data_IF_443630934266
#
_entry.id   IF_443630934266
#
_cell.length_a   1.000
_cell.length_b   1.000
_cell.length_c   1.000
_cell.angle_alpha   90.00
_cell.angle_beta   90.00
_cell.angle_gamma   90.00
#
_symmetry.space_group_name_H-M   'P 1'
#
loop_
_entity.id
_entity.type
_entity.pdbx_description
1 polymer ?
#
# COMPACT_ATOMS: atom_id res chain seq x y z
N UNK A 1 -38.69 44.90 13.07
CA UNK A 1 -38.95 43.79 12.50
C UNK A 1 -37.75 43.10 12.33
N UNK A 2 -37.48 42.54 13.27
CA UNK A 2 -36.03 41.69 13.65
C UNK A 2 -35.81 40.04 12.76
N UNK A 3 -34.72 40.21 11.94
CA UNK A 3 -34.71 38.36 11.53
C UNK A 3 -33.63 37.89 12.05
N UNK A 4 -34.13 36.99 11.69
CA UNK A 4 -33.72 35.63 12.63
C UNK A 4 -32.65 35.22 11.57
N UNK A 5 -31.38 34.93 11.49
CA UNK A 5 -30.75 34.39 10.92
C UNK A 5 -30.53 32.66 11.76
N UNK A 6 -30.98 31.69 11.04
CA UNK A 6 -30.70 30.15 11.24
C UNK A 6 -29.22 29.73 11.01
N UNK A 7 -27.92 30.05 12.07
CA UNK A 7 -27.39 28.96 11.62
C UNK A 7 -26.86 27.52 11.42
N UNK A 8 -27.06 26.95 10.72
CA UNK A 8 -27.13 25.42 10.09
C UNK A 8 -26.07 24.89 10.54
N UNK A 9 -25.52 24.66 11.69
CA UNK A 9 -24.45 23.51 12.72
C UNK A 9 -24.70 22.08 11.39
N UNK A 10 -23.64 21.97 10.34
CA UNK A 10 -23.35 21.02 10.39
C UNK A 10 -22.69 20.15 11.24
N UNK A 11 -23.43 19.10 11.79
CA UNK A 11 -22.65 17.95 13.03
C UNK A 11 -21.72 17.30 11.63
N UNK A 12 -20.45 16.96 11.32
CA UNK A 12 -19.79 16.09 10.37
C UNK A 12 -19.77 15.60 12.20
N UNK A 13 -20.49 13.92 11.43
CA UNK A 13 -20.03 12.75 12.44
C UNK A 13 -18.70 12.36 12.33
N UNK A 14 -18.18 12.51 13.35
CA UNK A 14 -16.31 12.25 13.29
C UNK A 14 -17.14 10.78 13.25
N UNK A 15 -16.64 9.83 12.58
CA UNK A 15 -16.61 8.55 12.21
C UNK A 15 -14.74 8.22 13.28
N UNK A 16 -14.95 7.40 14.36
CA UNK A 16 -13.49 6.60 14.78
C UNK A 16 -13.48 5.94 14.15
N UNK A 17 -12.17 6.19 13.20
CA UNK A 17 -11.47 5.34 12.63
C UNK A 17 -10.69 4.46 13.82
N UNK A 18 -10.31 2.99 13.42
CA UNK A 18 -9.50 2.06 14.23
C UNK A 18 -8.16 3.03 14.81
N UNK A 19 -8.46 2.89 16.08
CA UNK A 19 -7.35 3.67 17.00
C UNK A 19 -6.24 2.58 17.94
N UNK A 20 -5.60 1.35 17.07
CA UNK A 20 -5.06 0.80 17.70
C UNK A 20 -3.57 0.96 17.71
N UNK A 21 -3.22 2.10 17.69
CA UNK A 21 -1.77 3.14 17.44
C UNK A 21 -0.88 2.83 16.32
N UNK A 22 -1.15 1.87 15.24
CA UNK A 22 -0.54 1.06 14.22
C UNK A 22 -0.68 1.62 13.05
N UNK A 23 0.14 1.53 12.06
CA UNK A 23 -0.12 1.95 10.44
C UNK A 23 -0.32 4.18 10.54
N UNK A 24 0.53 4.33 11.25
CA UNK A 24 0.27 6.01 11.57
C UNK A 24 0.59 6.36 9.83
N UNK A 25 1.52 5.69 9.26
CA UNK A 25 1.77 5.78 7.49
C UNK A 25 1.61 4.35 7.18
N UNK A 26 1.68 4.78 5.72
CA UNK A 26 1.44 2.94 5.05
C UNK A 26 2.33 2.37 5.39
N UNK A 27 1.88 0.64 5.52
CA UNK A 27 2.73 -0.21 6.17
C UNK A 27 3.78 -0.38 4.67
N UNK A 28 5.01 -0.75 5.34
CA UNK A 28 6.42 -0.57 4.46
C UNK A 28 6.80 -2.38 4.32
N UNK A 29 6.97 -3.26 3.24
CA UNK A 29 7.28 -4.95 3.52
C UNK A 29 7.68 -5.62 2.32
N UNK A 30 7.35 -6.51 2.75
CA UNK A 30 7.86 -7.72 1.34
C UNK A 30 6.57 -8.80 1.88
N UNK A 31 5.42 -9.18 0.27
CA UNK A 31 4.59 -10.15 0.70
C UNK A 31 4.62 -11.29 -0.58
N UNK A 32 4.73 -12.41 -0.24
CA UNK A 32 4.95 -13.20 -1.02
C UNK A 32 4.41 -13.68 -2.28
N UNK A 33 2.91 -13.16 -2.16
CA UNK A 33 1.88 -13.56 -3.47
C UNK A 33 2.31 -13.41 -4.35
N UNK A 34 2.45 -11.98 -5.37
CA UNK A 34 2.68 -11.99 -6.39
C UNK A 34 3.82 -12.76 -7.54
N UNK A 35 5.06 -12.96 -6.78
CA UNK A 35 6.07 -13.58 -7.16
C UNK A 35 6.01 -14.42 -6.80
N UNK A 36 5.82 -15.74 -6.01
CA UNK A 36 6.00 -16.94 -5.34
C UNK A 36 3.87 -17.86 -5.25
N UNK A 37 3.34 -16.79 -5.68
CA UNK A 37 1.96 -17.12 -5.89
C UNK A 37 2.03 -18.77 -4.08
N UNK A 38 1.41 -19.70 -5.31
CA UNK A 38 0.51 -21.09 -4.39
C UNK A 38 1.59 -22.40 -4.72
N UNK A 39 3.11 -21.48 -5.04
CA UNK A 39 3.73 -22.82 -5.53
C UNK A 39 4.34 -23.74 -3.91
N UNK A 40 4.24 -24.89 -3.80
CA UNK A 40 3.90 -25.87 -2.80
C UNK A 40 5.22 -26.83 -3.08
N UNK A 41 5.66 -26.93 -4.14
CA UNK A 41 6.32 -28.15 -4.62
C UNK A 41 7.71 -27.73 -4.56
N UNK A 42 8.12 -28.18 -3.60
CA UNK A 42 9.57 -27.69 -2.55
C UNK A 42 10.50 -28.91 -2.90
N UNK A 43 9.64 -30.18 -3.38
CA UNK A 43 10.86 -31.07 -4.15
C UNK A 43 11.36 -30.43 -5.54
N UNK A 44 10.67 -30.01 -6.41
CA UNK A 44 11.18 -30.13 -7.70
C UNK A 44 11.78 -28.33 -7.70
N UNK A 45 11.23 -27.56 -6.89
CA UNK A 45 11.49 -26.04 -6.69
C UNK A 45 11.64 -25.78 -5.47
N UNK A 46 12.62 -26.08 -4.69
CA UNK A 46 12.76 -25.78 -3.30
C UNK A 46 12.96 -24.67 -2.49
N UNK A 47 13.86 -23.81 -4.09
CA UNK A 47 14.09 -22.34 -3.74
C UNK A 47 13.14 -21.22 -3.75
N UNK A 48 11.68 -21.13 -4.32
CA UNK A 48 10.70 -20.99 -4.30
C UNK A 48 9.29 -21.15 -3.85
N UNK A 49 9.53 -22.61 -3.64
CA UNK A 49 8.57 -23.01 -2.79
C UNK A 49 8.10 -21.75 -1.59
N UNK A 50 6.62 -22.26 -1.43
CA UNK A 50 6.46 -21.47 0.16
C UNK A 50 6.23 -22.04 1.28
N UNK A 51 7.69 -21.93 2.17
CA UNK A 51 8.31 -22.53 2.66
C UNK A 51 8.93 -21.61 4.13
N UNK A 52 9.18 -22.44 5.32
CA UNK A 52 9.96 -21.82 6.14
C UNK A 52 11.54 -21.20 5.88
N UNK A 53 11.45 -21.85 5.04
CA UNK A 53 13.03 -21.57 4.02
C UNK A 53 13.36 -19.87 3.39
N UNK A 54 12.52 -20.02 2.23
CA UNK A 54 11.81 -19.16 1.31
C UNK A 54 12.01 -17.62 2.94
N UNK A 55 10.82 -17.64 3.73
CA UNK A 55 10.40 -16.31 4.21
C UNK A 55 11.95 -15.78 5.51
N UNK A 56 12.98 -17.13 5.88
CA UNK A 56 14.69 -16.67 6.58
C UNK A 56 15.07 -15.96 5.51
N UNK A 57 15.28 -16.26 4.28
CA UNK A 57 16.09 -16.08 3.09
C UNK A 57 15.74 -14.64 3.31
N UNK A 58 14.13 -14.23 2.64
CA UNK A 58 14.32 -12.88 2.51
C UNK A 58 14.13 -12.32 3.63
N UNK A 59 13.83 -12.33 4.88
CA UNK A 59 14.04 -11.54 6.10
C UNK A 59 15.74 -11.06 6.10
N UNK A 60 16.67 -12.13 6.00
CA UNK A 60 17.98 -12.01 6.17
C UNK A 60 18.16 -11.14 4.61
N UNK A 61 18.12 -10.84 3.62
CA UNK A 61 18.08 -9.89 2.46
C UNK A 61 17.49 -8.78 3.02
N UNK A 62 16.04 -8.32 3.16
CA UNK A 62 15.69 -7.23 3.88
C UNK A 62 16.24 -6.26 5.05
N UNK A 63 17.20 -7.42 5.76
CA UNK A 63 18.21 -6.39 6.30
C UNK A 63 19.22 -6.29 5.97
N UNK A 64 20.21 -7.49 5.30
CA UNK A 64 21.43 -7.29 4.56
C UNK A 64 21.59 -6.08 3.87
N UNK A 65 20.63 -6.04 2.72
CA UNK A 65 20.62 -5.19 1.44
C UNK A 65 20.23 -3.79 2.08
N UNK A 66 19.19 -3.69 3.17
CA UNK A 66 19.61 -2.23 3.47
C UNK A 66 17.83 -2.00 3.26
N UNK A 67 16.92 -2.64 2.96
CA UNK A 67 15.41 -2.68 2.42
C UNK A 67 14.96 -1.75 4.12
N UNK A 68 15.24 -2.78 4.96
CA UNK A 68 14.91 -2.40 6.46
C UNK A 68 15.46 -0.80 7.18
N UNK A 69 16.88 -0.46 6.47
CA UNK A 69 17.25 0.86 6.40
C UNK A 69 16.84 1.86 5.53
N UNK A 70 15.80 2.05 5.18
CA UNK A 70 14.76 2.49 4.35
C UNK A 70 13.36 2.31 4.61
N UNK A 71 12.88 1.53 5.70
CA UNK A 71 11.54 1.50 6.03
C UNK A 71 10.98 0.31 6.16
N UNK A 72 11.21 -0.80 5.12
CA UNK A 72 11.01 -2.13 4.81
C UNK A 72 10.83 -2.66 5.99
N UNK A 73 9.63 -2.99 6.81
CA UNK A 73 10.16 -4.10 8.13
C UNK A 73 8.97 -4.93 8.28
N UNK A 74 7.93 -5.48 7.32
CA UNK A 74 6.92 -6.56 7.63
C UNK A 74 7.64 -7.38 6.46
N UNK A 75 7.58 -8.57 7.14
CA UNK A 75 7.53 -10.14 5.94
C UNK A 75 6.48 -10.87 6.28
N UNK A 76 5.29 -10.83 5.30
CA UNK A 76 4.19 -11.09 4.87
C UNK A 76 4.23 -12.71 4.10
N UNK A 77 3.98 -13.45 5.14
CA UNK A 77 3.16 -14.60 4.08
C UNK A 77 1.90 -14.42 3.72
N UNK A 78 1.26 -14.41 2.97
CA UNK A 78 0.19 -15.03 1.84
C UNK A 78 -0.33 -16.23 2.12
N UNK A 79 -1.44 -16.85 1.28
CA UNK A 79 -2.27 -17.91 1.25
C UNK A 79 -1.16 -18.94 0.73
N UNK A 80 -1.79 -20.38 1.02
CA UNK A 80 -0.95 -21.52 0.75
C UNK A 80 0.13 -22.40 1.96
N UNK A 81 0.23 -21.68 2.91
CA UNK A 81 0.76 -21.90 3.99
C UNK A 81 0.44 -23.23 5.03
N UNK A 82 -0.83 -23.00 5.15
CA UNK A 82 -1.36 -24.33 6.15
C UNK A 82 -1.32 -25.76 5.31
N UNK A 83 -1.65 -26.95 6.55
CA UNK A 83 -2.36 -27.64 6.15
C UNK A 83 -3.71 -27.79 5.60
N UNK A 84 -4.00 -28.86 4.70
CA UNK A 84 -5.58 -29.41 4.07
C UNK A 84 -6.28 -28.99 5.02
N UNK A 85 -5.92 -29.51 6.65
CA UNK A 85 -6.94 -29.95 7.69
C UNK A 85 -6.49 -29.30 8.32
N UNK A 86 -7.79 -28.39 9.48
CA UNK A 86 -7.22 -27.82 10.56
C UNK A 86 -6.75 -29.35 11.91
N UNK A 87 -6.18 -29.23 12.98
CA UNK A 87 -6.00 -30.17 13.84
C UNK A 87 -7.37 -30.60 14.06
N UNK A 88 -7.22 -31.52 15.27
CA UNK A 88 -8.75 -32.44 15.41
C UNK A 88 -9.53 -31.58 16.67
N UNK A 89 -8.29 -30.20 17.26
CA UNK A 89 -8.72 -29.65 18.18
C UNK A 89 -9.35 -28.17 17.48
N UNK A 90 -9.02 -28.33 15.87
CA UNK A 90 -9.59 -27.02 15.13
C UNK A 90 -8.71 -26.22 15.22
N UNK A 91 -7.65 -26.18 15.13
CA UNK A 91 -6.35 -25.11 15.06
C UNK A 91 -6.10 -25.85 13.75
N UNK A 92 -5.70 -23.87 12.81
CA UNK A 92 -5.12 -23.80 11.73
C UNK A 92 -3.49 -24.92 12.41
N UNK A 93 -2.66 -25.01 11.24
CA UNK A 93 -1.56 -25.92 11.35
C UNK A 93 -0.73 -25.61 10.00
N UNK A 94 0.20 -24.95 10.21
CA UNK A 94 0.90 -24.62 9.03
C UNK A 94 1.26 -26.15 8.32
N UNK A 95 1.68 -26.07 6.95
CA UNK A 95 2.45 -27.42 6.30
C UNK A 95 3.74 -28.25 7.03
N UNK A 96 3.51 -29.26 7.66
CA UNK A 96 4.91 -29.59 8.59
C UNK A 96 5.65 -29.77 7.73
N UNK A 97 5.80 -30.03 6.38
CA UNK A 97 7.37 -30.38 5.64
C UNK A 97 8.27 -28.99 5.16
N UNK A 98 6.87 -28.09 4.56
CA UNK A 98 7.18 -26.59 4.26
C UNK A 98 7.44 -25.68 5.37
N UNK A 99 7.00 -26.03 6.89
CA UNK A 99 7.00 -25.04 7.77
C UNK A 99 7.61 -26.11 9.36
N UNK A 100 8.67 -26.79 9.22
CA UNK A 100 8.52 -27.73 9.98
C UNK A 100 8.92 -27.28 11.27
N UNK A 101 9.40 -25.74 11.45
CA UNK A 101 9.72 -25.42 13.38
C UNK A 101 8.32 -24.67 13.25
N UNK A 102 7.15 -24.79 12.63
CA UNK A 102 6.00 -24.01 12.65
C UNK A 102 6.25 -21.89 12.74
N UNK A 103 4.84 -21.87 12.99
CA UNK A 103 4.84 -20.43 12.85
C UNK A 103 5.15 -19.33 13.88
N UNK A 104 5.17 -19.97 14.98
CA UNK A 104 6.26 -18.88 16.15
C UNK A 104 7.21 -19.18 16.21
N UNK A 105 8.46 -20.31 15.48
CA UNK A 105 9.39 -19.80 15.15
C UNK A 105 9.77 -19.21 14.37
N UNK A 106 9.27 -19.47 13.22
CA UNK A 106 9.47 -18.16 11.72
C UNK A 106 9.12 -17.07 12.60
N UNK A 107 7.86 -16.38 13.22
CA UNK A 107 7.76 -15.00 13.65
C UNK A 107 9.02 -14.52 14.44
N UNK A 108 9.53 -15.69 15.69
CA UNK A 108 10.90 -15.59 16.75
C UNK A 108 11.76 -14.79 15.85
N UNK A 109 12.07 -15.48 14.38
CA UNK A 109 13.15 -15.68 13.98
C UNK A 109 12.71 -14.56 12.66
N UNK A 110 12.18 -13.58 12.79
CA UNK A 110 11.87 -12.37 11.88
C UNK A 110 12.17 -11.25 12.69
N UNK A 111 11.44 -11.73 13.96
CA UNK A 111 11.90 -10.74 15.24
C UNK A 111 12.98 -10.36 16.21
N UNK A 112 14.04 -11.27 15.55
CA UNK A 112 14.94 -11.83 15.89
C UNK A 112 16.10 -10.29 14.85
N UNK A 113 15.62 -10.58 14.02
CA UNK A 113 16.03 -9.57 12.92
C UNK A 113 15.76 -8.40 12.71
N UNK A 114 14.72 -7.77 14.15
CA UNK A 114 14.04 -6.28 13.95
C UNK A 114 13.17 -5.90 13.61
N UNK A 115 12.46 -7.36 12.38
CA UNK A 115 11.36 -6.92 11.33
C UNK A 115 10.26 -7.76 12.12
N UNK A 116 8.99 -7.53 11.69
CA UNK A 116 7.69 -7.97 12.25
C UNK A 116 7.22 -8.95 11.21
N UNK A 117 6.45 -9.74 11.62
CA UNK A 117 6.09 -10.99 10.78
C UNK A 117 4.79 -11.13 10.61
N UNK A 118 4.09 -11.11 9.30
CA UNK A 118 3.10 -11.22 9.07
C UNK A 118 2.30 -12.03 8.16
N UNK A 119 0.86 -12.45 7.89
CA UNK A 119 0.35 -13.92 8.53
C UNK A 119 -0.98 -13.01 7.24
N UNK A 120 -1.35 -14.59 6.58
CA UNK A 120 -2.40 -14.60 5.87
C UNK A 120 -3.62 -15.84 5.99
N UNK A 121 -5.11 -15.37 6.41
CA UNK A 121 -5.93 -16.18 6.45
C UNK A 121 -6.84 -15.48 5.36
N UNK A 122 -8.58 -15.68 5.36
CA UNK A 122 -9.16 -15.76 4.49
C UNK A 122 -11.07 -15.66 5.30
N UNK A 123 -11.52 -14.90 5.49
CA UNK A 123 -13.29 -14.48 5.92
C UNK A 123 -13.97 -15.42 4.98
N UNK A 124 -13.86 -16.93 5.01
CA UNK A 124 -14.50 -17.80 4.42
C UNK A 124 -14.62 -18.87 4.65
N UNK A 125 -14.98 -19.62 4.34
CA UNK A 125 -14.89 -21.44 4.44
C UNK A 125 -13.79 -22.53 4.27
N UNK A 126 -13.06 -21.34 3.30
CA UNK A 126 -11.58 -22.01 2.40
C UNK A 126 -10.72 -20.58 2.36
N UNK A 127 -9.69 -20.63 2.03
CA UNK A 127 -8.88 -19.85 1.32
C UNK A 127 -8.96 -19.88 0.37
N UNK A 128 -8.60 -18.48 -0.85
CA UNK A 128 -8.68 -18.62 -1.61
C UNK A 128 -7.95 -19.55 -2.90
N UNK A 129 -6.89 -20.53 -2.40
CA UNK A 129 -6.45 -21.81 -2.73
C UNK A 129 -6.80 -23.27 -2.31
N UNK A 130 -7.49 -22.71 -1.63
CA UNK A 130 -9.13 -23.69 -0.88
C UNK A 130 -7.87 -24.55 0.25
N UNK A 131 -7.53 -23.74 1.28
CA UNK A 131 -7.25 -24.04 2.52
C UNK A 131 -8.18 -23.88 3.24
N UNK A 132 -8.08 -24.09 4.77
CA UNK A 132 -8.90 -23.86 5.65
C UNK A 132 -9.45 -22.28 5.73
N UNK A 133 -10.12 -22.11 6.05
CA UNK A 133 -10.52 -20.37 6.46
C UNK A 133 -11.30 -20.33 7.77
N UNK A 134 -11.48 -19.21 7.93
CA UNK A 134 -12.11 -18.83 9.93
C UNK A 134 -13.41 -18.96 10.19
N UNK A 135 -14.34 -19.14 9.11
CA UNK A 135 -16.07 -19.18 9.12
C UNK A 135 -16.35 -19.94 10.41
N UNK A 136 -16.36 -19.70 11.73
CA UNK A 136 -16.83 -20.90 12.72
C UNK A 136 -15.42 -21.27 13.79
N UNK A 137 -14.67 -20.34 12.96
CA UNK A 137 -12.96 -20.18 14.42
C UNK A 137 -12.57 -18.83 14.04
N UNK A 138 -12.99 -17.83 14.24
CA UNK A 138 -12.79 -16.63 14.15
C UNK A 138 -11.72 -15.95 15.46
N UNK A 139 -12.57 -16.56 16.55
CA UNK A 139 -12.01 -16.03 17.87
C UNK A 139 -10.78 -17.42 17.83
N UNK A 140 -10.82 -18.10 18.02
CA UNK A 140 -9.51 -19.12 18.30
C UNK A 140 -8.40 -18.76 17.00
N UNK A 141 -8.78 -17.85 16.04
CA UNK A 141 -7.39 -18.12 14.92
C UNK A 141 -6.84 -17.01 15.41
N UNK A 142 -7.94 -15.91 15.84
CA UNK A 142 -7.13 -14.48 16.15
C UNK A 142 -6.12 -15.03 17.41
N UNK A 143 -6.62 -15.59 18.21
CA UNK A 143 -5.87 -16.09 19.64
C UNK A 143 -4.63 -16.96 19.11
N UNK A 144 -4.63 -17.66 18.41
CA UNK A 144 -4.05 -18.34 17.46
C UNK A 144 -2.41 -17.49 17.02
N UNK A 145 -2.94 -16.11 16.33
CA UNK A 145 -2.11 -15.52 15.84
C UNK A 145 -1.21 -14.55 16.44
N UNK A 146 -2.48 -14.08 17.63
CA UNK A 146 -1.75 -13.79 19.40
C UNK A 146 -0.73 -14.75 19.70
N UNK A 147 -0.58 -15.79 19.71
CA UNK A 147 -0.07 -16.89 20.28
C UNK A 147 1.32 -16.87 19.63
N UNK A 148 1.43 -17.11 18.26
CA UNK A 148 2.47 -16.85 17.38
C UNK A 148 2.81 -15.59 17.80
N UNK A 149 2.93 -14.29 18.35
CA UNK A 149 3.08 -13.34 18.14
C UNK A 149 3.43 -12.64 16.74
N UNK A 150 2.11 -12.71 15.90
CA UNK A 150 1.82 -12.13 14.31
C UNK A 150 1.83 -10.54 14.78
N UNK A 151 2.36 -9.97 14.07
CA UNK A 151 2.22 -8.13 13.83
C UNK A 151 1.15 -7.59 12.98
N UNK A 152 1.35 -8.53 11.71
CA UNK A 152 0.03 -8.06 10.60
C UNK A 152 -0.76 -9.46 9.99
N UNK A 153 -1.78 -8.73 9.90
CA UNK A 153 -2.85 -10.38 9.69
C UNK A 153 -3.92 -9.45 8.02
N UNK A 154 -2.92 -10.18 6.98
CA UNK A 154 -4.05 -10.09 5.77
C UNK A 154 -5.59 -10.98 5.49
N UNK A 155 -6.51 -10.51 5.85
CA UNK A 155 -8.04 -11.41 6.00
C UNK A 155 -8.31 -11.35 3.97
N UNK A 156 -8.35 -12.09 3.78
CA UNK A 156 -9.19 -12.34 1.90
C UNK A 156 -10.77 -12.50 2.62
N UNK A 157 -11.33 -12.85 1.28
CA UNK A 157 -12.54 -13.22 1.18
C UNK A 157 -13.35 -14.24 0.53
N UNK A 158 -12.61 -15.09 -0.01
CA UNK A 158 -13.06 -15.93 -0.68
C UNK A 158 -14.10 -17.09 -0.07
N UNK A 159 -14.78 -17.65 -0.78
CA UNK A 159 -15.68 -18.62 -0.17
C UNK A 159 -16.54 -17.65 0.42
N UNK A 160 -16.78 -17.02 1.16
CA UNK A 160 -17.75 -16.25 1.80
C UNK A 160 -18.95 -15.03 0.88
N UNK A 161 -20.31 -15.11 1.44
CA UNK A 161 -21.30 -14.37 0.94
C UNK A 161 -20.56 -13.10 1.44
N UNK A 162 -20.63 -11.58 -0.08
CA UNK A 162 -20.25 -10.14 0.24
C UNK A 162 -21.09 -9.76 1.22
N UNK A 163 -22.64 -10.04 1.26
CA UNK A 163 -23.28 -9.41 2.47
C UNK A 163 -23.34 -9.77 3.98
N UNK A 164 -22.36 -10.85 4.22
CA UNK A 164 -22.02 -11.24 5.63
C UNK A 164 -20.55 -10.26 6.14
N UNK A 165 -19.40 -9.65 4.96
CA UNK A 165 -18.45 -8.96 5.46
C UNK A 165 -18.66 -8.13 6.26
N UNK A 166 -19.29 -6.90 6.56
CA UNK A 166 -20.16 -6.09 7.14
C UNK A 166 -19.64 -6.43 8.48
N UNK A 167 -20.71 -7.76 8.84
CA UNK A 167 -19.84 -8.43 10.15
C UNK A 167 -18.95 -8.95 10.57
N UNK A 168 -18.50 -9.78 9.12
CA UNK A 168 -17.57 -10.46 9.21
C UNK A 168 -16.24 -9.90 9.87
N UNK A 169 -15.51 -8.94 8.78
CA UNK A 169 -14.25 -8.42 9.03
C UNK A 169 -14.25 -7.60 10.10
N UNK A 170 -15.72 -7.32 10.45
CA UNK A 170 -15.72 -6.25 11.84
C UNK A 170 -16.11 -6.85 13.03
N UNK A 171 -16.04 -8.18 12.91
CA UNK A 171 -16.00 -8.97 14.26
C UNK A 171 -14.73 -9.11 14.71
N UNK A 172 -13.61 -10.30 13.39
CA UNK A 172 -12.42 -10.47 13.44
C UNK A 172 -11.56 -9.34 13.97
N UNK A 173 -12.35 -8.18 13.37
CA UNK A 173 -10.92 -7.18 13.74
C UNK A 173 -11.09 -6.81 15.18
N UNK A 174 -12.17 -6.91 16.01
CA UNK A 174 -12.43 -6.71 17.35
C UNK A 174 -11.82 -7.50 18.04
N UNK A 175 -12.11 -9.38 17.94
CA UNK A 175 -11.31 -10.04 18.15
C UNK A 175 -9.73 -10.14 18.40
N UNK A 176 -8.99 -10.25 17.15
CA UNK A 176 -7.82 -9.59 16.58
C UNK A 176 -7.50 -8.72 18.29
N UNK A 177 -8.29 -7.53 18.07
CA UNK A 177 -8.29 -6.35 19.62
C UNK A 177 -8.39 -6.84 20.44
N UNK A 178 -8.87 -7.62 21.06
CA UNK A 178 -9.17 -8.65 22.32
C UNK A 178 -8.30 -9.51 23.16
N UNK A 179 -7.05 -9.85 21.44
CA UNK A 179 -6.24 -10.63 22.44
C UNK A 179 -4.99 -9.84 22.91
N UNK A 180 -5.32 -8.51 23.22
CA UNK A 180 -4.14 -7.61 23.79
C UNK A 180 -2.67 -7.40 22.80
N UNK A 181 -2.85 -8.40 21.77
CA UNK A 181 -1.68 -8.08 20.34
C UNK A 181 -2.19 -7.21 19.89
N UNK A 182 -1.24 -6.26 19.28
CA UNK A 182 -0.91 -5.43 18.35
C UNK A 182 -1.21 -6.04 17.57
N UNK A 183 -2.14 -6.05 16.14
CA UNK A 183 -1.34 -6.43 14.45
C UNK A 183 -2.32 -5.38 13.93
N UNK A 184 -1.61 -5.05 12.46
CA UNK A 184 -1.76 -4.52 11.75
C UNK A 184 -3.06 -5.47 10.98
N UNK A 185 -3.62 -4.80 10.70
CA UNK A 185 -5.45 -5.37 10.07
C UNK A 185 -5.84 -4.87 8.51
N UNK A 186 -5.11 -5.80 7.48
CA UNK A 186 -5.39 -5.42 6.43
C UNK A 186 -6.66 -6.59 5.44
N UNK A 187 -7.94 -5.82 4.80
CA UNK A 187 -8.71 -6.50 4.64
C UNK A 187 -9.29 -6.48 3.59
N UNK A 188 -9.44 -7.43 2.39
CA UNK A 188 -10.13 -7.25 1.90
C UNK A 188 -11.30 -7.37 1.33
N UNK A 189 -12.24 -6.40 2.32
CA UNK A 189 -13.38 -6.68 2.87
C UNK A 189 -14.18 -5.96 1.22
N UNK A 190 -14.01 -4.38 0.45
CA UNK A 190 -14.25 -3.53 -0.26
C UNK A 190 -14.60 -4.60 -1.57
N UNK A 191 -13.07 -4.97 -2.14
CA UNK A 191 -12.83 -5.90 -3.33
C UNK A 191 -14.29 -6.69 -3.90
N UNK A 192 -14.45 -7.25 -2.52
CA UNK A 192 -15.21 -8.47 -3.00
C UNK A 192 -16.90 -7.68 -2.65
N UNK A 193 -17.31 -6.81 -2.19
CA UNK A 193 -18.52 -6.13 -1.92
C UNK A 193 -18.49 -5.41 -3.37
N UNK A 194 -17.47 -4.63 -3.84
CA UNK A 194 -17.40 -4.00 -5.25
C UNK A 194 -18.07 -5.09 -6.55
N UNK A 195 -17.20 -6.26 -6.42
CA UNK A 195 -17.57 -7.34 -7.35
C UNK A 195 -19.06 -8.02 -7.73
N UNK A 196 -19.65 -7.60 -6.04
CA UNK A 196 -20.66 -8.03 -6.29
C UNK A 196 -21.64 -6.92 -6.35
N UNK A 197 -21.44 -5.25 -6.59
CA UNK A 197 -21.83 -4.21 -7.18
C UNK A 197 -22.84 -3.78 -5.54
N UNK A 198 -22.12 -3.89 -4.78
CA UNK A 198 -21.93 -3.88 -2.98
C UNK A 198 -21.20 -2.55 -2.61
N UNK A 199 -21.86 -1.41 -2.17
CA UNK A 199 -21.07 -0.15 -2.17
C UNK A 199 -20.67 0.01 -0.93
N UNK A 200 -19.51 0.02 -0.62
CA UNK A 200 -18.68 -0.43 0.71
C UNK A 200 -18.84 0.47 1.04
N UNK A 201 -19.21 0.40 3.09
CA UNK A 201 -19.18 1.17 3.90
C UNK A 201 -18.29 1.52 4.24
N UNK A 202 -17.27 2.35 3.69
CA UNK A 202 -15.58 2.96 4.27
C UNK A 202 -15.46 3.76 5.37
N UNK A 203 -17.14 3.94 5.87
CA UNK A 203 -16.57 4.07 7.57
C UNK A 203 -16.88 2.88 8.29
N UNK A 204 -17.54 2.39 8.43
CA UNK A 204 -17.16 0.91 9.00
C UNK A 204 -15.56 0.38 8.34
N UNK A 205 -15.26 0.05 7.59
CA UNK A 205 -13.96 -0.31 7.11
C UNK A 205 -13.10 0.33 8.29
N UNK A 206 -12.99 1.05 7.58
CA UNK A 206 -12.26 2.37 8.32
C UNK A 206 -12.21 2.32 10.08
N UNK A 207 -13.40 1.91 10.35
CA UNK A 207 -13.27 1.96 11.91
C UNK A 207 -12.70 0.06 12.50
N UNK A 208 -12.69 -0.94 11.56
CA UNK A 208 -12.09 -1.86 12.00
C UNK A 208 -10.68 -1.89 11.53
N UNK A 209 -10.18 -1.73 10.14
CA UNK A 209 -9.04 -2.36 8.98
C UNK A 209 -8.13 -0.72 9.27
N UNK A 210 -6.75 -1.47 9.48
CA UNK A 210 -5.70 -0.60 9.22
C UNK A 210 -5.33 0.08 7.10
N UNK A 211 -5.80 -1.24 6.89
CA UNK A 211 -5.86 -0.81 5.16
C UNK A 211 -6.70 -2.11 4.91
N UNK A 212 -7.18 -1.33 3.50
CA UNK A 212 -8.13 -2.14 3.12
C UNK A 212 -8.04 -2.46 1.23
N UNK A 213 -7.73 -3.84 0.63
CA UNK A 213 -7.91 -3.56 -0.89
C UNK A 213 -9.27 -3.34 -1.73
N UNK A 214 -9.21 -2.20 -2.59
CA UNK A 214 -10.52 -1.74 -3.01
C UNK A 214 -10.87 -2.61 -4.54
N UNK A 215 -9.18 -2.93 -5.10
CA UNK A 215 -9.90 -3.79 -6.49
C UNK A 215 -9.12 -4.84 -7.12
N UNK A 216 -9.16 -5.21 -7.83
CA UNK A 216 -8.55 -6.29 -8.86
C UNK A 216 -6.88 -6.84 -8.41
N UNK A 217 -6.65 -7.69 -7.96
CA UNK A 217 -5.25 -8.45 -7.86
C UNK A 217 -4.14 -7.70 -9.18
N UNK A 218 -3.09 -7.52 -8.37
CA UNK A 218 -2.32 -7.16 -9.35
C UNK A 218 -1.58 -7.98 -9.89
N UNK A 219 -1.13 -7.92 -11.34
CA UNK A 219 -0.37 -9.08 -12.01
C UNK A 219 0.69 -8.31 -12.78
N UNK A 220 1.97 -9.54 -12.50
CA UNK A 220 2.95 -8.95 -13.30
C UNK A 220 2.69 -8.41 -14.91
N UNK A 221 2.05 -7.39 -15.13
CA UNK A 221 2.52 -6.63 -16.61
C UNK A 221 2.03 -5.24 -16.51
N UNK A 222 2.53 -4.22 -16.80
CA UNK A 222 1.96 -2.81 -17.30
C UNK A 222 0.66 -2.62 -17.11
N UNK A 223 -0.14 -3.33 -17.87
CA UNK A 223 -1.71 -3.28 -18.25
C UNK A 223 -2.35 -3.07 -17.26
N UNK A 224 -2.03 -3.95 -15.80
CA UNK A 224 -2.44 -4.18 -14.56
C UNK A 224 -2.23 -3.42 -13.65
N UNK A 225 -1.25 -2.67 -13.47
CA UNK A 225 -0.69 -1.35 -13.47
C UNK A 225 -1.57 -0.04 -13.88
N UNK A 226 -1.44 -0.26 -15.00
CA UNK A 226 -2.47 1.04 -15.61
C UNK A 226 -3.53 0.83 -15.54
N UNK A 227 -4.44 -0.25 -15.27
CA UNK A 227 -5.63 -0.71 -14.31
C UNK A 227 -6.09 -0.07 -13.00
N UNK A 228 -5.08 -0.37 -12.30
CA UNK A 228 -4.94 -0.01 -11.25
C UNK A 228 -5.36 1.38 -10.90
N UNK A 229 -3.91 1.97 -11.34
CA UNK A 229 -4.11 3.71 -11.47
C UNK A 229 -5.02 4.34 -12.39
N UNK A 230 -6.02 4.06 -13.36
CA UNK A 230 -7.03 4.09 -13.94
C UNK A 230 -8.22 3.86 -12.57
N UNK A 231 -8.68 2.90 -12.16
CA UNK A 231 -9.28 2.64 -11.43
C UNK A 231 -9.47 3.83 -9.83
N UNK A 232 -8.51 4.00 -9.59
CA UNK A 232 -7.93 4.58 -7.97
C UNK A 232 -8.47 6.16 -8.72
N UNK A 233 -8.03 6.51 -10.11
CA UNK A 233 -7.69 7.91 -10.80
C UNK A 233 -9.44 8.24 -11.24
N UNK A 234 -10.45 7.19 -11.53
CA UNK A 234 -11.56 7.57 -11.71
C UNK A 234 -12.65 7.74 -10.60
N UNK A 235 -11.93 6.91 -9.59
CA UNK A 235 -12.72 6.84 -8.25
C UNK A 235 -12.27 7.42 -7.33
N UNK A 236 -11.55 8.79 -7.91
CA UNK A 236 -10.94 9.25 -6.31
C UNK A 236 -11.41 10.31 -5.07
N UNK A 237 -13.03 10.47 -6.24
CA UNK A 237 -13.67 11.46 -4.98
C UNK A 237 -14.54 10.10 -4.07
N UNK A 238 -14.57 9.30 -4.25
CA UNK A 238 -14.97 8.50 -3.98
C UNK A 238 -13.89 7.42 -2.37
N UNK A 239 -12.95 7.19 -3.14
CA UNK A 239 -11.33 6.41 -2.58
C UNK A 239 -10.83 7.49 -1.41
N UNK A 240 -10.46 8.14 -1.79
CA UNK A 240 -8.95 9.26 -1.64
C UNK A 240 -9.62 9.81 -0.37
N UNK A 241 -10.64 10.68 0.11
CA UNK A 241 -10.93 11.05 1.44
C UNK A 241 -10.77 9.67 2.54
N UNK A 242 -11.20 8.49 2.38
CA UNK A 242 -11.04 7.28 3.62
C UNK A 242 -9.67 7.05 3.93
N UNK A 243 -8.66 7.81 3.17
CA UNK A 243 -7.38 7.09 3.44
C UNK A 243 -6.35 8.55 4.27
N UNK A 244 -5.99 7.93 6.04
CA UNK A 244 -5.19 8.82 6.69
C UNK A 244 -4.38 8.06 7.46
N UNK A 245 -3.87 8.69 8.67
CA UNK A 245 -3.03 7.81 9.97
C UNK A 245 -4.03 6.62 10.39
N UNK A 246 -3.20 5.56 10.02
CA UNK A 246 -4.01 4.26 10.56
C UNK A 246 -4.99 3.84 9.56
N UNK A 247 -5.86 3.94 8.75
CA UNK A 247 -6.40 3.56 8.01
C UNK A 247 -5.95 3.90 6.25
N UNK A 248 -5.90 2.90 5.16
CA UNK A 248 -5.35 2.77 3.95
C UNK A 248 -5.97 2.59 2.94
N UNK A 249 -5.82 3.06 2.15
CA UNK A 249 -6.31 2.62 0.76
C UNK A 249 -5.09 1.76 0.08
N UNK A 250 -5.52 0.39 -0.31
CA UNK A 250 -4.61 -0.64 -1.03
C UNK A 250 -4.56 -0.86 -2.44
N UNK A 251 -3.86 -0.11 -3.13
CA UNK A 251 -3.92 -0.70 -4.79
C UNK A 251 -2.86 -2.36 -5.16
N UNK A 252 -2.90 -2.81 -4.13
CA UNK A 252 -2.04 -3.98 -4.09
C UNK A 252 -0.47 -3.56 -4.09
N UNK A 253 0.06 -5.18 -4.13
CA UNK A 253 1.66 -4.65 -4.11
C UNK A 253 2.69 -4.20 -5.20
N UNK A 254 3.85 -3.86 -5.01
CA UNK A 254 4.91 -3.52 -5.70
C UNK A 254 5.18 -4.63 -6.84
N UNK A 255 5.57 -4.85 -8.03
CA UNK A 255 5.91 -5.55 -8.68
C UNK A 255 7.30 -5.19 -8.90
N UNK A 256 8.24 -4.28 -9.32
CA UNK A 256 9.18 -3.76 -9.25
C UNK A 256 9.95 -4.79 -8.97
N UNK A 257 11.16 -5.11 -10.22
CA UNK A 257 12.00 -6.02 -10.34
C UNK A 257 11.45 -7.40 -10.61
N UNK A 258 10.69 -7.93 -10.94
CA UNK A 258 10.02 -8.99 -11.41
C UNK A 258 10.32 -8.80 -12.89
N UNK A 259 9.24 -9.38 -13.64
CA UNK A 259 9.30 -9.77 -15.07
C UNK A 259 8.73 -8.52 -16.55
N UNK A 260 7.57 -8.31 -15.78
CA UNK A 260 6.90 -7.94 -16.42
C UNK A 260 6.70 -6.04 -17.05
N UNK A 261 7.29 -5.48 -16.19
CA UNK A 261 7.68 -3.83 -16.30
C UNK A 261 9.43 -3.55 -16.04
N UNK A 262 8.72 -2.62 -17.53
CA UNK A 262 10.00 -1.93 -17.72
C UNK A 262 10.54 -0.93 -16.69
N UNK A 263 11.98 -0.83 -16.87
CA UNK A 263 12.51 0.30 -15.82
C UNK A 263 11.55 1.83 -15.75
N UNK A 264 11.17 2.36 -16.88
CA UNK A 264 10.41 3.56 -17.35
C UNK A 264 8.65 2.91 -15.96
N UNK A 265 8.41 2.16 -16.34
CA UNK A 265 6.71 1.38 -15.80
C UNK A 265 7.25 1.33 -14.32
N UNK A 266 8.00 0.67 -13.92
CA UNK A 266 8.63 0.55 -12.63
C UNK A 266 8.82 2.01 -11.93
N UNK A 267 9.71 2.87 -12.57
CA UNK A 267 9.54 4.10 -11.68
C UNK A 267 8.51 4.88 -12.06
N UNK A 268 7.29 4.62 -12.73
CA UNK A 268 6.00 5.31 -12.65
C UNK A 268 4.85 4.10 -11.31
N UNK A 269 5.09 3.07 -11.17
CA UNK A 269 4.42 2.33 -10.11
C UNK A 269 5.11 3.26 -8.84
N UNK A 270 5.57 3.00 -9.10
CA UNK A 270 6.65 3.46 -7.30
C UNK A 270 6.07 4.94 -6.99
N UNK A 271 5.95 5.65 -8.20
CA UNK A 271 5.74 7.10 -7.50
C UNK A 271 4.45 7.39 -7.77
N UNK A 272 3.23 6.24 -8.91
CA UNK A 272 2.25 6.83 -8.09
C UNK A 272 1.90 6.16 -7.30
N UNK A 273 2.30 4.79 -6.59
CA UNK A 273 1.82 4.53 -5.51
C UNK A 273 2.01 5.13 -4.12
N UNK A 274 3.19 5.81 -4.26
CA UNK A 274 3.57 7.26 -3.60
C UNK A 274 2.93 7.75 -3.10
N UNK A 275 2.33 8.81 -4.73
CA UNK A 275 1.14 9.50 -4.14
C UNK A 275 -0.13 9.28 -3.95
N UNK A 276 -0.42 8.08 -4.49
CA UNK A 276 -1.52 7.24 -3.51
C UNK A 276 -1.91 7.19 -2.27
N UNK A 277 -0.27 7.55 -1.10
CA UNK A 277 -0.80 6.89 0.28
C UNK A 277 -0.33 5.74 0.58
N UNK A 278 0.04 4.87 -0.46
CA UNK A 278 -0.33 3.42 -0.57
C UNK A 278 0.86 2.62 0.11
N UNK A 279 0.13 1.46 0.77
CA UNK A 279 1.17 0.28 1.38
C UNK A 279 2.01 0.13 0.16
N UNK A 280 3.57 0.18 0.70
CA UNK A 280 4.88 -0.25 0.17
C UNK A 280 5.15 -1.91 0.45
N UNK A 281 4.34 -2.60 -0.34
CA UNK A 281 4.52 -4.36 -0.08
C UNK A 281 5.09 -4.61 -1.58
N UNK A 282 6.34 -4.82 -1.49
CA UNK A 282 6.97 -5.60 -2.38
C UNK A 282 6.94 -7.46 -2.34
N UNK A 283 6.62 -7.54 -3.64
CA UNK A 283 6.78 -9.01 -4.01
C UNK A 283 7.31 -9.71 -5.02
N UNK A 284 8.94 -9.54 -4.66
CA UNK A 284 9.85 -10.39 -5.35
C UNK A 284 10.72 -10.66 -5.38
N UNK A 285 11.78 -11.51 -5.88
CA UNK A 285 12.60 -12.04 -5.62
C UNK A 285 14.39 -11.51 -4.96
N UNK A 286 13.76 -10.97 -3.88
CA UNK A 286 15.19 -10.08 -3.91
C UNK A 286 16.70 -10.80 -3.67
N UNK A 287 16.44 -11.91 -3.68
CA UNK A 287 17.95 -12.78 -4.26
C UNK A 287 18.45 -12.25 -5.65
N UNK A 288 17.87 -12.53 -6.32
CA UNK A 288 18.24 -11.92 -7.94
C UNK A 288 17.91 -10.73 -8.25
N UNK A 289 17.12 -9.69 -7.67
CA UNK A 289 16.63 -8.55 -8.09
C UNK A 289 17.73 -7.61 -8.55
N UNK A 290 17.14 -6.43 -9.63
CA UNK A 290 18.19 -6.22 -10.53
C UNK A 290 18.85 -4.69 -10.07
N UNK A 291 20.01 -4.39 -9.94
CA UNK A 291 20.41 -3.48 -8.68
C UNK A 291 19.62 -2.31 -9.00
N UNK A 292 19.24 -1.49 -10.38
CA UNK A 292 18.43 -0.41 -10.99
C UNK A 292 16.93 -0.71 -10.67
N UNK A 293 16.14 -1.84 -10.13
CA UNK A 293 15.02 -1.75 -9.58
C UNK A 293 15.21 -1.73 -8.02
N UNK A 294 16.07 -2.37 -7.32
CA UNK A 294 16.81 -2.46 -5.76
C UNK A 294 17.02 -0.46 -5.67
N UNK A 295 17.28 0.10 -6.30
CA UNK A 295 17.50 1.46 -6.30
C UNK A 295 15.80 2.15 -6.71
N UNK A 296 15.20 1.74 -7.39
CA UNK A 296 14.18 2.39 -7.33
C UNK A 296 13.39 2.49 -5.97
N UNK A 297 12.73 1.07 -5.48
CA UNK A 297 12.81 0.84 -4.26
C UNK A 297 13.10 1.47 -2.66
N UNK A 298 14.34 1.15 -3.01
CA UNK A 298 15.19 2.01 -1.38
C UNK A 298 15.63 3.63 -2.37
N UNK A 299 14.87 4.42 -2.93
CA UNK A 299 14.69 5.93 -3.13
C UNK A 299 14.08 6.73 -1.71
N UNK A 300 15.07 7.11 -0.73
CA UNK A 300 14.36 7.42 0.03
C UNK A 300 13.94 8.88 -0.25
N UNK A 301 13.90 9.51 -0.99
CA UNK A 301 13.09 10.59 -1.07
C UNK A 301 11.20 10.47 -1.88
N UNK A 302 11.30 9.76 -2.43
CA UNK A 302 10.52 9.27 -2.60
C UNK A 302 9.32 8.37 -1.63
N UNK A 303 10.89 7.53 -1.36
CA UNK A 303 9.83 7.04 0.37
C UNK A 303 9.05 7.91 1.29
N UNK A 304 10.52 9.10 1.30
CA UNK A 304 9.52 9.74 1.87
C UNK A 304 8.46 10.65 2.05
N UNK A 305 7.96 11.16 0.45
CA UNK A 305 6.88 11.21 -0.34
C UNK A 305 5.91 10.15 0.41
N UNK A 306 6.14 9.12 0.36
CA UNK A 306 4.86 7.70 0.48
C UNK A 306 4.83 8.30 1.79
N UNK A 307 5.79 8.16 2.94
CA UNK A 307 5.37 8.09 4.55
C UNK A 307 5.08 9.42 5.22
N UNK A 308 4.59 10.40 4.30
CA UNK A 308 4.37 11.69 5.19
C UNK A 308 3.36 12.04 5.86
N UNK A 309 3.71 12.27 7.14
CA UNK A 309 2.95 12.17 8.37
C UNK A 309 1.67 13.18 8.08
N UNK A 310 1.15 13.91 7.28
CA UNK A 310 0.01 14.05 7.44
C UNK A 310 -1.25 12.87 6.40
N UNK A 311 -0.99 12.14 5.88
CA UNK A 311 -1.15 11.28 5.27
C UNK A 311 -2.67 11.31 4.59
N UNK A 312 -2.06 12.33 3.72
CA UNK A 312 -3.15 12.98 2.56
C UNK A 312 -2.89 12.09 1.71
N UNK A 313 -3.88 10.89 1.21
CA UNK A 313 -3.81 10.32 -0.10
C UNK A 313 -3.87 11.36 -1.58
N UNK A 314 -2.86 11.54 -2.53
CA UNK A 314 -2.62 12.28 -3.88
C UNK A 314 -3.75 11.88 -4.60
N UNK A 315 -4.14 12.74 -5.61
CA UNK A 315 -5.07 12.62 -6.73
C UNK A 315 -4.65 12.46 -7.96
N UNK A 316 -5.26 12.11 -9.03
CA UNK A 316 -5.11 12.83 -10.33
C UNK A 316 -5.78 14.12 -10.78
N UNK A 317 -5.20 15.30 -10.89
CA UNK A 317 -5.35 16.54 -11.61
C UNK A 317 -5.64 17.19 -12.73
N UNK A 318 -4.80 16.41 -13.60
CA UNK A 318 -4.88 16.25 -15.10
C UNK A 318 -4.90 15.13 -15.76
N UNK A 319 -6.23 15.02 -16.87
CA UNK A 319 -5.55 13.72 -17.89
C UNK A 319 -5.89 13.94 -19.17
N UNK A 320 -5.08 14.61 -19.97
CA UNK A 320 -5.39 14.57 -21.67
C UNK A 320 -4.22 13.81 -22.44
N UNK A 321 -4.78 13.34 -23.28
CA UNK A 321 -4.33 13.11 -24.73
C UNK A 321 -2.91 12.06 -24.32
N UNK A 322 -3.29 11.06 -23.19
CA UNK A 322 -2.30 9.99 -22.80
C UNK A 322 -0.76 11.20 -22.21
N UNK A 323 -1.55 12.27 -21.37
CA UNK A 323 -0.57 12.80 -20.33
C UNK A 323 -1.48 12.88 -19.27
N UNK A 324 -1.12 12.69 -18.12
CA UNK A 324 -1.75 12.50 -16.68
C UNK A 324 -0.90 13.57 -15.39
N UNK A 325 -1.27 14.52 -14.59
CA UNK A 325 -0.33 14.65 -13.66
C UNK A 325 -1.08 14.67 -12.35
N UNK A 326 -0.41 13.77 -11.12
CA UNK A 326 -1.05 13.98 -10.03
C UNK A 326 -0.43 14.83 -8.74
N UNK A 327 -0.97 14.74 -8.17
CA UNK A 327 -0.25 15.57 -6.99
C UNK A 327 -0.99 15.07 -5.81
N UNK A 328 -0.27 14.99 -4.71
CA UNK A 328 -0.18 14.90 -3.16
C UNK A 328 0.43 16.17 -2.29
N UNK A 329 -0.59 16.77 -1.28
CA UNK A 329 -0.30 17.87 -0.27
C UNK A 329 1.05 17.22 0.59
N UNK A 330 1.64 16.93 0.95
CA UNK A 330 2.81 16.61 1.85
C UNK A 330 3.10 17.47 2.73
N UNK A 331 4.21 17.77 3.99
CA UNK A 331 5.15 18.32 4.72
C UNK A 331 6.26 18.84 4.10
N UNK A 332 6.76 20.32 4.71
CA UNK A 332 6.36 20.79 5.50
C UNK A 332 5.01 21.84 4.97
N UNK A 333 4.09 22.49 5.88
CA UNK A 333 3.24 23.23 5.66
C UNK A 333 3.66 24.42 5.97
N UNK A 334 3.01 25.80 5.20
CA UNK A 334 3.73 27.32 5.87
C UNK A 334 1.96 27.61 5.58
N UNK A 335 1.70 28.31 6.86
CA UNK A 335 0.50 28.65 7.28
C UNK A 335 -0.85 27.79 6.56
N UNK A 336 -1.32 27.90 5.62
CA UNK A 336 -2.31 27.22 4.64
C UNK A 336 -2.17 26.80 3.33
N UNK A 337 -0.58 27.30 3.35
CA UNK A 337 -0.18 26.55 1.56
C UNK A 337 0.72 25.24 2.53
N UNK A 338 0.22 23.73 1.56
CA UNK A 338 1.13 22.66 1.76
C UNK A 338 2.43 22.57 0.74
N UNK A 339 3.67 21.92 0.70
CA UNK A 339 4.24 20.93 0.38
C UNK A 339 3.76 20.31 -0.91
N UNK A 340 4.29 20.27 -1.94
CA UNK A 340 3.72 18.71 -2.85
C UNK A 340 4.16 17.90 -3.62
N UNK A 341 3.88 16.93 -3.62
CA UNK A 341 4.51 16.03 -4.34
C UNK A 341 3.52 16.04 -6.12
N UNK A 342 4.25 15.40 -6.72
CA UNK A 342 3.85 15.86 -8.19
C UNK A 342 4.29 14.48 -9.06
N UNK A 343 3.75 13.80 -9.56
CA UNK A 343 3.97 12.89 -10.69
C UNK A 343 3.21 13.48 -12.01
N UNK A 344 4.32 13.30 -13.31
CA UNK A 344 3.98 13.59 -14.30
C UNK A 344 4.03 12.42 -15.10
N UNK A 345 3.00 11.69 -15.69
CA UNK A 345 2.98 10.58 -16.13
C UNK A 345 2.70 10.64 -17.61
N UNK A 346 3.25 9.70 -18.74
CA UNK A 346 3.16 9.87 -19.89
C UNK A 346 2.66 8.70 -20.28
N UNK A 347 1.42 7.82 -20.24
CA UNK A 347 0.86 7.13 -20.58
C UNK A 347 0.63 6.62 -22.41
N UNK A 348 1.32 7.48 -23.01
CA UNK A 348 1.16 7.22 -23.99
C UNK A 348 2.55 6.11 -24.53
N UNK A 349 2.15 5.34 -25.31
CA UNK A 349 3.38 3.96 -26.28
C UNK A 349 3.81 4.39 -27.21
N UNK A 350 3.76 5.67 -27.77
CA UNK A 350 4.54 5.99 -29.32
C UNK A 350 5.60 6.69 -29.31
N UNK A 351 6.43 6.95 -29.93
CA UNK A 351 7.63 7.53 -30.12
C UNK A 351 8.48 8.53 -29.50
N UNK A 352 8.85 9.30 -28.79
CA UNK A 352 9.79 9.93 -28.23
C UNK A 352 9.74 10.65 -26.66
N UNK A 353 10.29 11.17 -25.74
CA UNK A 353 9.38 11.44 -24.27
C UNK A 353 8.61 12.25 -25.00
N UNK A 354 7.86 12.57 -24.16
CA UNK A 354 6.58 14.00 -24.21
C UNK A 354 7.24 15.46 -23.65
N UNK A 355 7.27 16.39 -24.15
CA UNK A 355 7.48 17.84 -23.43
C UNK A 355 6.28 18.83 -22.90
N UNK A 356 6.16 18.17 -21.61
CA UNK A 356 5.23 19.13 -20.46
C UNK A 356 5.53 20.19 -20.26
N UNK A 357 5.02 21.31 -20.51
CA UNK A 357 5.03 23.04 -20.02
C UNK A 357 3.69 23.23 -19.04
N UNK A 358 3.66 23.57 -17.96
CA UNK A 358 2.69 24.02 -16.73
C UNK A 358 2.90 24.82 -15.92
N UNK A 359 2.47 26.07 -15.61
CA UNK A 359 2.99 26.72 -14.03
C UNK A 359 2.46 26.03 -13.20
N UNK A 360 3.23 26.60 -12.10
CA UNK A 360 3.52 26.13 -10.74
C UNK A 360 1.60 26.01 -10.38
N UNK A 361 1.65 27.23 -10.40
CA UNK A 361 0.00 27.84 -10.21
C UNK A 361 -1.19 26.66 -10.88
N UNK A 362 -1.02 26.30 -11.70
CA UNK A 362 -1.97 25.22 -12.45
C UNK A 362 -1.51 23.33 -11.91
N UNK A 363 -0.75 23.80 -11.07
CA UNK A 363 -0.54 22.82 -10.29
C UNK A 363 -0.95 22.71 -8.60
N UNK A 364 -1.20 24.07 -8.56
CA UNK A 364 -1.98 24.31 -7.04
C UNK A 364 -1.00 24.66 -6.27
N UNK A 365 0.13 24.85 -6.88
CA UNK A 365 1.32 25.56 -5.88
C UNK A 365 1.30 27.21 -5.88
N UNK A 366 0.36 27.99 -5.30
CA UNK A 366 0.14 29.29 -5.51
C UNK A 366 0.42 30.22 -4.44
N UNK A 367 1.74 29.63 -3.75
CA UNK A 367 2.21 30.22 -2.46
C UNK A 367 3.11 31.63 -3.29
N UNK A 368 2.88 32.87 -2.61
CA UNK A 368 3.58 34.08 -3.63
C UNK A 368 4.94 33.94 -3.24
N UNK A 369 5.81 33.37 -1.68
CA UNK A 369 6.95 33.03 -1.72
C UNK A 369 7.72 31.72 -2.50
N UNK A 370 7.11 31.54 -2.97
CA UNK A 370 7.50 30.65 -3.85
C UNK A 370 7.60 28.92 -3.41
N UNK A 371 8.08 28.25 -4.22
CA UNK A 371 8.40 26.70 -3.77
C UNK A 371 9.77 26.52 -4.22
N UNK A 372 10.41 25.54 -3.64
CA UNK A 372 11.85 24.97 -3.91
C UNK A 372 11.72 23.85 -5.03
N UNK A 373 11.64 23.69 -5.92
CA UNK A 373 11.19 21.90 -6.69
C UNK A 373 12.79 21.57 -6.99
N UNK A 374 12.32 20.21 -6.48
CA UNK A 374 13.66 19.38 -7.17
C UNK A 374 12.93 18.02 -7.59
N UNK A 375 13.66 17.04 -8.87
CA UNK A 375 13.35 16.11 -8.92
C UNK A 375 13.85 15.05 -7.49
N UNK A 376 13.28 13.62 -7.73
CA UNK A 376 13.21 12.42 -6.83
C UNK A 376 13.86 11.62 -7.56
N UNK A 377 13.63 11.28 -9.02
CA UNK A 377 15.09 10.26 -9.68
C UNK A 377 16.12 10.79 -9.91
N UNK A 378 15.95 11.92 -10.12
CA UNK A 378 17.08 12.27 -10.57
C UNK A 378 17.95 13.73 -10.09
N UNK A 379 18.72 13.77 -9.80
CA UNK A 379 19.77 14.81 -9.02
C UNK A 379 19.59 16.24 -9.63
N UNK A 380 18.46 16.79 -9.79
CA UNK A 380 17.91 17.87 -10.75
C UNK A 380 17.01 19.11 -9.62
N UNK A 381 17.74 19.92 -9.16
CA UNK A 381 16.94 21.05 -8.16
C UNK A 381 16.68 22.23 -9.35
N UNK A 382 15.60 22.67 -9.72
CA UNK A 382 15.11 23.14 -10.16
C UNK A 382 15.04 25.04 -9.88
N UNK A 383 15.79 24.90 -8.37
CA UNK A 383 15.74 25.95 -7.28
C UNK A 383 14.12 26.46 -6.99
N UNK A 384 13.79 28.25 -6.34
CA UNK A 384 12.86 28.47 -6.06
C UNK A 384 12.03 28.90 -7.34
N UNK A 385 10.57 28.06 -7.71
CA UNK A 385 9.96 28.49 -8.74
C UNK A 385 8.77 29.52 -8.16
N UNK A 386 8.09 30.52 -9.04
CA UNK A 386 6.96 31.26 -8.35
C UNK A 386 5.72 30.85 -8.92
N UNK A 387 4.62 31.05 -8.49
CA UNK A 387 3.18 30.22 -9.26
C UNK A 387 3.51 30.67 -10.51
N UNK A 388 3.43 31.89 -11.31
CA UNK A 388 3.49 32.16 -12.98
C UNK A 388 4.79 31.04 -13.45
N UNK A 389 5.77 30.83 -12.79
CA UNK A 389 6.91 29.94 -13.52
C UNK A 389 6.30 29.15 -14.44
N UNK A 390 6.83 28.66 -15.52
CA UNK A 390 6.41 27.40 -16.44
C UNK A 390 7.52 26.71 -16.04
N UNK A 391 7.22 25.33 -15.57
CA UNK A 391 8.41 24.50 -15.23
C UNK A 391 7.82 23.30 -16.70
N UNK A 392 8.94 22.75 -16.97
CA UNK A 392 8.90 21.66 -18.45
C UNK A 392 9.85 20.50 -17.77
N UNK A 393 8.92 19.58 -18.27
CA UNK A 393 9.44 18.38 -17.87
C UNK A 393 9.66 17.22 -19.38
N UNK A 394 10.13 16.58 -19.23
CA UNK A 394 10.34 15.54 -20.46
C UNK A 394 10.34 14.12 -19.84
N UNK A 395 9.12 13.27 -20.34
CA UNK A 395 8.85 12.23 -19.69
C UNK A 395 8.85 11.42 -20.61
N UNK A 396 9.01 10.00 -20.82
CA UNK A 396 9.51 8.94 -21.31
C UNK A 396 8.16 8.44 -21.49
N UNK A 397 7.88 7.49 -22.15
CA UNK A 397 6.59 6.76 -22.56
C UNK A 397 6.26 5.56 -21.69
N UNK A 398 5.57 5.60 -21.21
CA UNK A 398 5.21 4.79 -19.63
C UNK A 398 5.81 5.16 -18.82
N UNK A 399 6.79 6.41 -19.01
CA UNK A 399 7.42 6.75 -17.71
C UNK A 399 6.72 7.82 -16.70
N UNK A 400 7.65 8.52 -15.67
CA UNK A 400 7.29 9.62 -15.10
C UNK A 400 8.10 10.30 -14.28
N UNK A 401 7.93 11.65 -14.69
CA UNK A 401 9.03 12.27 -13.63
C UNK A 401 7.89 12.72 -12.22
N UNK A 402 9.05 12.51 -11.42
CA UNK A 402 8.31 12.66 -10.09
C UNK A 402 9.17 14.36 -9.24
N UNK A 403 8.32 15.34 -9.00
CA UNK A 403 8.74 16.47 -8.32
C UNK A 403 8.23 16.68 -7.13
N UNK A 404 9.17 16.85 -5.93
CA UNK A 404 8.74 17.66 -5.01
C UNK A 404 8.99 19.13 -4.81
N UNK A 405 7.37 19.91 -5.15
CA UNK A 405 7.92 21.47 -4.29
C UNK A 405 7.67 21.54 -3.08
N UNK A 406 8.64 22.03 -2.44
CA UNK A 406 8.75 22.61 -1.35
C UNK A 406 8.42 23.60 -0.56
N UNK A 407 7.21 24.44 -0.02
CA UNK A 407 6.69 25.32 0.05
C UNK A 407 7.87 26.70 1.16
N UNK A 408 8.19 28.00 0.53
CA UNK A 408 8.87 28.86 0.54
C UNK A 408 8.37 29.22 1.85
N UNK A 409 9.10 29.92 3.17
CA UNK A 409 8.43 30.66 3.80
C UNK A 409 9.63 32.62 3.52
N UNK A 410 8.86 33.68 3.57
CA UNK A 410 9.81 34.67 4.11
C UNK A 410 11.00 34.82 4.15
N UNK A 411 12.01 34.77 3.63
CA UNK A 411 13.48 35.46 4.27
C UNK A 411 13.43 36.42 5.58
N UNK A 412 13.50 35.86 6.82
CA UNK A 412 13.72 37.49 7.53
C UNK A 412 14.33 38.36 6.21
N UNK A 413 13.49 39.31 6.68
CA UNK A 413 14.14 40.83 5.80
C UNK A 413 15.26 41.77 6.51
#
# INVERSE_FOLDING_TARGET
>A
MFSVIWIILLSFKLSNALDNGLAKTPPMGWLSWERFRCNTDCVNDPDNCISEQLFQTMTDIVVADGYASVGYEYINIDDCWLEKHRSHDGKLVADRKRFPSGMKALSDYVHSRGLKFGIYEDYGNYTCAGYPGIIGYEEKDALLFAEWNVDYVKLDGCYALPYDMDQGYSNFGRLLNSTGKSMVYSCSWPVYQIYAGIQPNYSAIQSHCNLWRNYDDIQDSWASVENIIDYYGNNQDLIAPNAGPGHWNDPDMLIIGNFGLSYEQAKTQFAIWSILAAPLLMSVDLRTIRPQFKHILQNRKIIAVDQDPLGIQGRRIYKHKGIEIWSRPISPLYQNFYSYAIAFVNRRTDGTPSDISVTLKELGLINFTGYRVEDLYENVDYGVLYPNTKIKVKVNPSGVVMLKGEVQFPADL
#
